data_IF_630575484564
#
_entry.id   IF_630575484564
#
_cell.length_a   1.000
_cell.length_b   1.000
_cell.length_c   1.000
_cell.angle_alpha   90.00
_cell.angle_beta   90.00
_cell.angle_gamma   90.00
#
_symmetry.space_group_name_H-M   'P 1'
#
loop_
_entity.id
_entity.type
_entity.pdbx_description
1 polymer ?
#
# COMPACT_ATOMS: atom_id res chain seq x y z
N UNK A 1 -17.70 2.80 -24.85
CA UNK A 1 -18.54 2.32 -23.55
C UNK A 1 -17.98 3.37 -22.01
N UNK A 2 -16.50 2.99 -22.15
CA UNK A 2 -16.03 3.14 -20.58
C UNK A 2 -16.02 4.36 -20.05
N UNK A 3 -15.49 5.26 -21.14
CA UNK A 3 -15.85 7.05 -21.42
C UNK A 3 -16.78 7.20 -20.38
N UNK A 4 -17.72 6.68 -21.27
CA UNK A 4 -19.37 7.50 -20.60
C UNK A 4 -19.90 6.65 -19.14
N UNK A 5 -19.31 6.02 -18.98
CA UNK A 5 -19.68 5.08 -17.57
C UNK A 5 -19.28 5.60 -16.29
N UNK A 6 -17.33 6.34 -16.49
CA UNK A 6 -16.59 7.04 -15.61
C UNK A 6 -17.52 8.31 -15.55
N UNK A 7 -17.64 9.17 -16.94
CA UNK A 7 -18.59 10.36 -16.79
C UNK A 7 -19.55 10.20 -15.68
N UNK A 8 -20.55 9.22 -15.86
CA UNK A 8 -21.71 8.93 -15.31
C UNK A 8 -21.34 8.82 -13.99
N UNK A 9 -20.41 8.14 -13.33
CA UNK A 9 -19.76 7.56 -12.20
C UNK A 9 -19.28 8.22 -11.67
N UNK A 10 -18.78 9.75 -12.44
CA UNK A 10 -18.05 10.89 -11.39
C UNK A 10 -19.00 11.88 -11.00
N UNK A 11 -20.22 11.96 -12.11
CA UNK A 11 -21.17 12.83 -12.12
C UNK A 11 -21.99 12.39 -10.74
N UNK A 12 -22.38 10.81 -10.92
CA UNK A 12 -23.18 10.43 -9.95
C UNK A 12 -22.46 10.31 -8.31
N UNK A 13 -21.48 10.69 -8.62
CA UNK A 13 -20.52 10.76 -7.14
C UNK A 13 -20.49 12.43 -6.50
N UNK A 14 -20.21 13.29 -7.52
CA UNK A 14 -20.38 14.69 -7.37
C UNK A 14 -21.95 14.95 -7.34
N UNK A 15 -22.68 14.22 -7.45
CA UNK A 15 -24.30 14.61 -6.95
C UNK A 15 -24.58 14.12 -6.01
N UNK A 16 -24.33 12.85 -5.09
CA UNK A 16 -23.98 12.68 -3.92
C UNK A 16 -23.49 12.89 -2.95
N UNK A 17 -22.43 13.15 -3.38
CA UNK A 17 -21.19 14.40 -2.87
C UNK A 17 -21.90 15.61 -2.23
N UNK A 18 -22.37 16.84 -3.10
CA UNK A 18 -23.35 17.22 -3.10
C UNK A 18 -24.70 17.62 -2.41
N UNK A 19 -25.46 16.53 -2.59
CA UNK A 19 -26.69 16.21 -1.60
C UNK A 19 -26.11 15.83 -0.03
N UNK A 20 -25.27 15.21 0.13
CA UNK A 20 -24.56 14.52 1.75
C UNK A 20 -24.08 16.03 1.97
N UNK A 21 -22.93 17.05 1.38
CA UNK A 21 -22.63 18.01 1.66
C UNK A 21 -23.46 18.95 1.75
N UNK A 22 -24.96 19.38 1.64
CA UNK A 22 -26.11 19.97 1.52
C UNK A 22 -26.39 19.45 2.88
N UNK A 23 -26.59 18.08 2.90
CA UNK A 23 -27.34 17.87 4.16
C UNK A 23 -26.87 18.09 5.57
N UNK A 24 -25.41 18.06 5.17
CA UNK A 24 -24.39 17.83 5.94
C UNK A 24 -24.59 19.52 6.83
N UNK A 25 -24.45 20.87 5.86
CA UNK A 25 -24.40 22.00 5.80
C UNK A 25 -26.04 22.39 6.49
N UNK A 26 -26.62 21.81 6.55
CA UNK A 26 -28.44 22.47 6.33
C UNK A 26 -28.33 22.01 7.94
N UNK A 27 -28.04 20.77 8.50
CA UNK A 27 -27.99 19.91 9.96
C UNK A 27 -27.04 21.01 10.65
N UNK A 28 -26.10 21.38 10.30
CA UNK A 28 -24.75 22.15 10.76
C UNK A 28 -25.56 23.45 11.09
N UNK A 29 -26.03 24.35 10.81
CA UNK A 29 -26.98 25.50 10.75
C UNK A 29 -27.85 24.90 11.27
N UNK A 30 -28.74 24.44 11.25
CA UNK A 30 -30.09 24.26 12.03
C UNK A 30 -29.60 23.69 13.47
N UNK A 31 -28.64 23.53 13.62
CA UNK A 31 -27.95 22.71 15.10
C UNK A 31 -27.41 23.97 15.86
N UNK A 32 -26.31 24.37 15.24
CA UNK A 32 -25.13 25.56 15.60
C UNK A 32 -25.15 27.02 15.35
N UNK A 33 -26.50 27.47 14.61
CA UNK A 33 -26.66 28.44 14.13
C UNK A 33 -28.58 28.99 14.53
N UNK A 34 -28.63 29.91 15.21
CA UNK A 34 -29.93 30.45 15.26
C UNK A 34 -30.84 31.14 13.85
N UNK A 35 -30.47 30.41 12.61
CA UNK A 35 -30.77 30.66 11.18
C UNK A 35 -31.52 29.10 11.05
N UNK A 36 -32.91 30.03 10.90
CA UNK A 36 -34.00 28.67 10.80
C UNK A 36 -33.61 27.84 9.18
N UNK A 37 -34.62 26.86 9.13
CA UNK A 37 -33.99 26.43 7.49
C UNK A 37 -34.88 27.23 6.63
N UNK A 38 -36.11 27.82 6.57
CA UNK A 38 -36.10 28.62 5.59
C UNK A 38 -35.91 29.64 5.03
N UNK A 39 -34.96 29.94 6.21
CA UNK A 39 -34.18 31.53 5.69
C UNK A 39 -32.75 31.13 5.54
N UNK A 40 -32.57 29.72 5.66
CA UNK A 40 -31.46 28.90 4.43
C UNK A 40 -31.38 28.97 3.23
N UNK A 41 -32.49 28.21 2.82
CA UNK A 41 -33.13 27.93 1.47
C UNK A 41 -33.43 29.21 0.41
N UNK A 42 -34.08 29.95 1.51
CA UNK A 42 -34.01 31.14 0.58
C UNK A 42 -32.68 32.15 0.44
N UNK A 43 -31.69 32.40 1.05
CA UNK A 43 -30.51 32.85 0.70
C UNK A 43 -29.50 31.87 -0.24
N UNK A 44 -29.87 30.98 -0.18
CA UNK A 44 -29.22 29.86 -1.08
C UNK A 44 -29.72 29.95 -2.55
N UNK A 45 -31.69 30.18 -2.41
CA UNK A 45 -31.96 29.94 -3.47
C UNK A 45 -31.76 31.49 -4.45
N UNK A 46 -31.29 32.75 -3.31
CA UNK A 46 -30.91 34.12 -4.01
C UNK A 46 -29.14 34.54 -4.30
N UNK A 47 -28.18 33.04 -4.02
CA UNK A 47 -27.25 33.36 -4.35
C UNK A 47 -27.12 33.67 -5.99
N UNK A 48 -26.43 34.43 -6.40
CA UNK A 48 -26.01 34.56 -7.44
C UNK A 48 -25.02 33.54 -7.95
N UNK A 49 -25.13 33.05 -9.43
CA UNK A 49 -24.79 32.26 -10.08
C UNK A 49 -23.35 31.96 -10.42
N UNK A 50 -22.97 33.01 -10.32
CA UNK A 50 -21.52 33.51 -10.45
C UNK A 50 -20.74 33.31 -8.49
N UNK A 51 -21.58 33.61 -8.22
CA UNK A 51 -20.89 33.56 -6.50
C UNK A 51 -20.67 32.48 -6.31
N UNK A 52 -22.20 31.26 -6.96
CA UNK A 52 -22.10 29.66 -6.04
C UNK A 52 -20.79 29.27 -7.22
N UNK A 53 -21.02 29.89 -8.13
CA UNK A 53 -19.67 28.71 -9.12
C UNK A 53 -18.30 28.87 -8.30
N UNK A 54 -17.95 30.52 -8.45
CA UNK A 54 -16.51 31.18 -7.83
C UNK A 54 -16.79 30.22 -6.39
N UNK A 55 -16.95 30.33 -5.45
CA UNK A 55 -17.07 29.57 -4.23
C UNK A 55 -16.60 28.10 -4.72
N UNK A 56 -17.99 27.64 -5.25
CA UNK A 56 -17.45 25.78 -5.89
C UNK A 56 -16.19 25.90 -5.85
N UNK A 57 -15.44 26.72 -7.35
CA UNK A 57 -14.12 26.42 -7.23
C UNK A 57 -13.32 26.46 -6.45
N UNK A 58 -13.56 27.52 -5.38
CA UNK A 58 -12.33 27.64 -4.72
C UNK A 58 -12.16 26.80 -3.64
N UNK A 59 -13.81 26.01 -3.66
CA UNK A 59 -13.84 25.23 -2.47
C UNK A 59 -13.37 23.84 -3.20
N UNK A 60 -13.36 23.65 -4.04
CA UNK A 60 -12.78 21.91 -5.16
C UNK A 60 -10.89 22.84 -4.80
N UNK A 61 -10.48 23.92 -5.24
CA UNK A 61 -9.39 23.98 -5.29
C UNK A 61 -8.29 24.11 -3.48
N UNK A 62 -9.56 24.71 -3.00
CA UNK A 62 -8.75 24.45 -1.63
C UNK A 62 -8.99 22.55 -0.78
N UNK A 63 -9.80 21.75 -1.35
CA UNK A 63 -9.67 20.63 -1.09
C UNK A 63 -8.35 19.69 -1.76
N UNK A 64 -8.32 19.91 -3.39
CA UNK A 64 -7.05 19.53 -3.43
C UNK A 64 -5.59 20.22 -3.22
N UNK A 65 -5.48 21.28 -2.83
CA UNK A 65 -4.68 21.74 -2.02
C UNK A 65 -4.19 20.98 -0.87
N UNK A 66 -5.37 21.17 -0.02
CA UNK A 66 -5.87 20.90 1.34
C UNK A 66 -5.12 19.25 1.88
N UNK A 67 -5.84 17.96 0.99
CA UNK A 67 -5.64 17.02 0.71
C UNK A 67 -4.12 16.25 1.13
N UNK A 68 -3.22 16.85 -0.23
CA UNK A 68 -1.84 16.50 -0.18
C UNK A 68 -1.03 16.77 0.90
N UNK A 69 -1.77 18.42 1.48
CA UNK A 69 -0.96 18.96 2.70
C UNK A 69 -1.15 18.21 4.06
N UNK A 70 -2.54 17.69 4.16
CA UNK A 70 -2.77 16.88 5.65
C UNK A 70 -2.13 15.36 5.27
N UNK A 71 -2.12 14.99 4.16
CA UNK A 71 -1.44 13.48 4.22
C UNK A 71 0.36 13.92 4.31
N UNK A 72 0.87 14.54 3.58
CA UNK A 72 1.97 15.21 4.51
C UNK A 72 2.44 15.55 5.75
N UNK A 73 1.50 16.02 6.24
CA UNK A 73 1.88 16.15 7.92
C UNK A 73 1.69 15.06 8.57
N UNK A 74 0.28 14.51 8.13
CA UNK A 74 0.13 13.01 8.81
C UNK A 74 1.44 12.47 8.76
N UNK A 75 2.10 11.91 7.47
CA UNK A 75 2.83 11.14 6.91
C UNK A 75 4.39 11.56 8.04
N UNK A 76 4.63 12.64 8.37
CA UNK A 76 5.57 13.53 8.83
C UNK A 76 5.30 13.03 9.72
N UNK A 77 4.22 12.70 10.85
CA UNK A 77 3.59 12.79 12.37
C UNK A 77 4.52 11.15 12.51
N UNK A 78 4.15 10.31 11.76
CA UNK A 78 4.41 8.95 12.01
C UNK A 78 6.58 9.00 11.67
N UNK A 79 7.02 10.05 10.85
CA UNK A 79 8.22 10.08 10.67
C UNK A 79 8.93 10.79 11.87
N UNK A 80 8.43 11.64 12.85
CA UNK A 80 8.73 12.91 13.69
C UNK A 80 8.56 11.65 14.89
N UNK A 81 7.43 10.78 15.14
CA UNK A 81 6.96 9.63 16.23
C UNK A 81 8.46 8.74 16.23
N UNK A 82 8.15 8.31 15.10
CA UNK A 82 9.43 7.09 15.19
C UNK A 82 10.78 7.38 14.79
N UNK A 83 11.19 8.41 14.44
CA UNK A 83 12.46 9.09 14.89
C UNK A 83 12.65 9.27 16.44
N UNK A 84 12.04 10.41 16.77
CA UNK A 84 11.94 10.14 18.39
C UNK A 84 12.12 9.06 19.19
N UNK A 85 11.55 8.25 18.59
CA UNK A 85 11.54 6.30 19.25
C UNK A 85 12.65 5.71 19.04
N UNK A 86 13.54 6.45 18.16
CA UNK A 86 14.97 5.78 17.65
C UNK A 86 14.45 4.54 16.77
N UNK A 87 13.55 5.03 15.61
CA UNK A 87 13.60 4.17 14.53
C UNK A 87 14.56 4.97 13.77
N UNK A 88 15.01 4.30 12.49
CA UNK A 88 15.61 4.89 11.48
C UNK A 88 15.27 5.20 9.75
N UNK A 89 15.37 6.18 9.64
CA UNK A 89 14.67 6.21 8.23
C UNK A 89 15.06 5.85 7.21
N UNK A 90 14.01 4.94 6.36
CA UNK A 90 14.23 4.31 5.43
C UNK A 90 13.79 4.75 3.73
N UNK A 91 12.57 5.05 3.92
CA UNK A 91 11.31 5.75 2.76
C UNK A 91 10.21 6.50 3.10
N UNK A 92 10.04 7.38 2.66
CA UNK A 92 8.96 8.84 2.80
C UNK A 92 8.40 8.69 1.03
N UNK A 93 6.76 8.61 0.97
CA UNK A 93 6.11 8.94 -0.12
C UNK A 93 5.16 9.76 0.02
N UNK A 94 4.96 10.64 -1.24
CA UNK A 94 3.60 11.90 -1.23
C UNK A 94 3.27 11.03 -2.47
N UNK A 95 2.27 9.97 -2.53
CA UNK A 95 1.60 9.99 -4.06
C UNK A 95 2.84 8.74 -4.94
N UNK A 96 2.92 9.41 -5.83
CA UNK A 96 4.12 9.02 -7.02
C UNK A 96 5.72 9.69 -6.31
N UNK A 97 5.92 10.24 -5.56
CA UNK A 97 7.33 11.00 -5.53
C UNK A 97 7.77 9.85 -4.28
N UNK A 98 8.90 9.09 -3.75
CA UNK A 98 9.32 8.17 -3.13
C UNK A 98 10.67 8.89 -2.81
N UNK A 99 11.11 9.61 -1.63
CA UNK A 99 12.28 9.75 -0.89
C UNK A 99 13.06 8.35 -0.05
N UNK A 100 13.81 7.81 -0.70
CA UNK A 100 14.79 7.23 0.28
C UNK A 100 15.55 7.11 0.33
N UNK A 101 16.53 6.43 1.57
CA UNK A 101 17.81 6.27 1.63
C UNK A 101 18.54 5.31 1.45
N UNK A 102 19.46 5.47 0.41
CA UNK A 102 19.89 4.61 -0.38
C UNK A 102 21.64 4.68 -0.43
N UNK A 103 22.60 4.03 0.28
CA UNK A 103 23.68 3.76 0.49
C UNK A 103 24.19 4.91 1.22
N UNK A 104 23.05 5.53 2.09
CA UNK A 104 23.49 6.46 3.37
C UNK A 104 23.08 8.33 2.69
N UNK A 105 22.32 8.34 1.33
CA UNK A 105 22.21 9.22 0.65
C UNK A 105 20.61 9.40 0.59
N UNK A 106 20.22 10.51 0.75
CA UNK A 106 18.72 10.73 0.49
C UNK A 106 18.74 10.50 -1.37
N UNK A 107 17.47 9.62 -1.89
CA UNK A 107 17.61 10.31 -3.19
C UNK A 107 15.99 10.16 -3.74
N UNK A 108 15.32 10.51 -4.66
CA UNK A 108 13.88 10.63 -5.14
C UNK A 108 13.98 9.61 -6.16
N UNK A 109 12.56 8.21 -6.11
CA UNK A 109 12.34 7.47 -7.14
C UNK A 109 11.10 7.60 -7.42
N UNK A 110 10.71 7.63 -8.73
CA UNK A 110 9.07 7.42 -8.85
C UNK A 110 8.43 6.55 -8.48
N UNK A 111 7.37 6.10 -7.82
CA UNK A 111 6.79 4.85 -7.23
C UNK A 111 5.41 5.06 -6.19
N UNK A 112 4.73 4.47 -6.97
CA UNK A 112 2.73 4.74 -6.77
C UNK A 112 2.62 3.38 -6.44
N UNK A 113 2.08 3.17 -5.01
CA UNK A 113 1.28 1.97 -4.93
C UNK A 113 -0.37 2.44 -5.00
N UNK A 114 -1.07 1.82 -5.78
CA UNK A 114 -2.30 2.04 -5.52
C UNK A 114 -3.03 1.65 -4.11
N UNK A 115 -3.71 2.70 -3.68
CA UNK A 115 -4.29 2.76 -2.91
C UNK A 115 -3.86 3.15 -1.51
N UNK A 116 -2.48 4.12 -1.82
CA UNK A 116 -2.05 4.81 -0.60
C UNK A 116 -1.79 6.14 -0.86
N UNK A 117 -2.15 7.29 -0.26
CA UNK A 117 -1.68 8.94 -0.56
C UNK A 117 -0.63 8.91 -0.33
N UNK A 118 0.03 8.71 1.05
CA UNK A 118 1.69 8.76 1.62
C UNK A 118 1.77 7.34 1.86
N UNK A 119 3.02 7.21 2.10
CA UNK A 119 3.74 6.04 2.99
C UNK A 119 5.55 6.63 3.70
N UNK A 120 5.11 6.62 5.07
CA UNK A 120 6.35 6.16 5.62
C UNK A 120 6.61 5.12 6.26
N UNK A 121 7.95 4.40 5.59
CA UNK A 121 8.82 3.21 6.35
C UNK A 121 9.76 3.56 6.99
N UNK A 122 9.93 3.12 8.15
CA UNK A 122 11.00 3.44 9.14
C UNK A 122 11.82 1.93 9.42
N UNK A 123 12.52 1.66 9.98
CA UNK A 123 13.06 0.38 10.05
C UNK A 123 13.48 0.87 12.09
N UNK A 124 12.73 -0.26 12.47
CA UNK A 124 12.43 -0.20 14.12
C UNK A 124 14.09 -0.18 14.74
N UNK A 125 14.28 0.22 15.90
CA UNK A 125 15.53 -0.03 16.94
C UNK A 125 15.91 -1.36 17.31
N UNK A 126 17.05 -1.26 17.23
CA UNK A 126 17.85 -3.05 18.05
C UNK A 126 17.03 -2.74 18.91
N UNK A 127 16.04 -3.02 19.49
CA UNK A 127 15.71 -3.77 20.88
C UNK A 127 14.73 -5.01 20.78
N UNK A 128 14.50 -5.69 22.09
CA UNK A 128 13.83 -6.81 22.03
C UNK A 128 12.30 -6.41 21.37
N UNK A 129 11.36 -6.93 20.85
CA UNK A 129 10.20 -7.31 19.84
C UNK A 129 9.28 -6.71 21.15
N UNK A 130 9.15 -6.65 22.52
CA UNK A 130 7.97 -6.38 23.34
C UNK A 130 8.47 -4.76 24.00
N UNK A 131 9.84 -4.20 23.34
CA UNK A 131 10.55 -2.89 23.72
C UNK A 131 10.51 -1.78 22.74
N UNK A 132 9.95 -2.54 21.63
CA UNK A 132 9.90 -1.83 20.32
C UNK A 132 9.09 -0.52 20.30
N UNK A 133 8.88 0.72 20.34
CA UNK A 133 7.73 1.55 20.35
C UNK A 133 7.31 1.69 19.46
N UNK A 134 5.90 0.61 18.97
CA UNK A 134 5.24 0.59 18.27
C UNK A 134 3.83 1.46 18.45
N UNK A 135 3.60 2.00 19.52
CA UNK A 135 1.88 2.77 19.80
C UNK A 135 2.84 3.83 19.09
N UNK A 136 3.89 4.58 19.67
CA UNK A 136 3.95 6.00 19.14
C UNK A 136 4.27 6.15 17.92
N UNK A 137 5.06 5.57 17.33
CA UNK A 137 5.28 5.29 15.74
C UNK A 137 3.85 5.30 14.89
N UNK A 138 2.74 4.19 15.11
CA UNK A 138 1.64 4.43 14.79
C UNK A 138 0.46 5.08 15.05
N UNK A 139 0.80 5.85 16.48
CA UNK A 139 0.17 7.23 16.52
C UNK A 139 0.51 8.44 16.07
N UNK A 140 1.62 8.42 15.17
CA UNK A 140 2.41 10.03 15.05
C UNK A 140 1.48 10.40 13.93
N UNK A 141 1.01 9.83 12.87
CA UNK A 141 0.02 10.38 11.86
C UNK A 141 -1.58 10.77 12.47
N UNK A 142 -2.00 10.37 13.34
CA UNK A 142 -3.08 10.74 13.79
C UNK A 142 -2.68 11.83 14.72
N UNK A 143 -1.57 12.27 15.58
CA UNK A 143 -1.45 13.32 16.58
C UNK A 143 -0.73 14.68 16.01
N UNK A 144 -0.05 14.32 14.41
CA UNK A 144 0.32 15.59 14.04
C UNK A 144 -0.93 15.93 13.13
N UNK A 145 -1.80 15.37 12.92
CA UNK A 145 -3.23 15.91 12.42
C UNK A 145 -3.85 16.35 13.45
N UNK A 146 -4.04 16.04 14.69
CA UNK A 146 -4.54 16.64 15.72
C UNK A 146 -4.05 18.00 15.83
N UNK A 147 -2.49 18.41 15.48
CA UNK A 147 -1.92 19.06 16.00
C UNK A 147 -1.98 20.49 15.02
N UNK A 148 -2.36 20.04 13.70
CA UNK A 148 -2.90 21.06 12.68
C UNK A 148 -4.44 21.26 12.60
N UNK A 149 -5.26 20.24 13.38
CA UNK A 149 -6.63 21.27 13.37
C UNK A 149 -6.80 22.01 14.71
N UNK A 150 -5.56 21.44 15.30
CA UNK A 150 -5.62 22.78 16.75
C UNK A 150 -4.90 24.34 15.92
N UNK A 151 -4.13 24.19 15.56
CA UNK A 151 -3.36 25.17 14.76
C UNK A 151 -4.82 25.85 13.82
N UNK A 152 -4.92 24.98 13.16
CA UNK A 152 -6.38 25.79 12.03
C UNK A 152 -7.23 26.37 12.88
N UNK A 153 -7.89 26.07 13.81
CA UNK A 153 -8.81 26.64 14.69
C UNK A 153 -8.23 27.96 15.30
N UNK A 154 -6.75 27.75 15.88
CA UNK A 154 -6.73 28.68 16.70
C UNK A 154 -6.12 30.10 15.61
N UNK A 155 -6.08 30.01 14.64
CA UNK A 155 -5.86 30.61 13.11
C UNK A 155 -7.28 30.73 12.89
N UNK A 156 -8.32 30.37 12.69
CA UNK A 156 -9.79 30.92 12.30
C UNK A 156 -10.23 31.69 13.58
N UNK A 157 -9.49 31.43 14.71
CA UNK A 157 -10.10 32.17 16.01
C UNK A 157 -9.52 33.26 16.26
N UNK A 158 -8.09 33.60 16.03
CA UNK A 158 -7.57 34.98 16.47
C UNK A 158 -6.90 35.88 15.02
N UNK A 159 -7.16 34.94 13.92
CA UNK A 159 -6.88 36.05 12.83
C UNK A 159 -7.75 36.60 11.58
N UNK A 160 -7.71 37.98 11.56
CA UNK A 160 -8.74 38.39 11.05
C UNK A 160 -8.29 37.93 8.83
N UNK A 161 -8.88 36.51 8.45
CA UNK A 161 -8.74 36.05 7.12
C UNK A 161 -9.57 36.87 6.03
N UNK A 162 -9.28 37.23 4.92
CA UNK A 162 -9.94 37.13 3.82
C UNK A 162 -10.49 35.91 2.88
N UNK A 163 -11.69 36.59 2.71
CA UNK A 163 -12.59 35.44 2.42
C UNK A 163 -12.59 34.10 1.99
N UNK A 164 -11.30 34.48 1.01
CA UNK A 164 -10.83 32.90 0.31
C UNK A 164 -9.97 32.52 1.37
N UNK A 165 -9.27 32.78 2.28
CA UNK A 165 -8.55 32.25 2.75
C UNK A 165 -9.11 31.39 4.09
N UNK A 166 -9.94 32.27 4.58
CA UNK A 166 -11.07 31.44 5.75
C UNK A 166 -11.77 30.47 4.83
N UNK A 167 -12.09 30.44 3.63
CA UNK A 167 -12.55 29.48 2.95
C UNK A 167 -11.48 27.92 3.03
N UNK A 168 -10.99 28.65 2.55
CA UNK A 168 -9.48 27.51 2.65
C UNK A 168 -9.33 26.69 4.35
N UNK A 169 -9.12 27.46 5.25
CA UNK A 169 -9.26 26.57 6.42
C UNK A 169 -10.37 26.49 6.87
N UNK A 170 -11.45 26.79 6.74
CA UNK A 170 -12.80 25.96 7.11
C UNK A 170 -12.58 24.43 6.42
N UNK A 171 -12.46 24.49 5.03
CA UNK A 171 -11.77 22.89 4.69
C UNK A 171 -11.06 22.20 4.45
N UNK A 172 -9.69 22.77 4.98
CA UNK A 172 -8.89 22.32 5.77
C UNK A 172 -9.46 21.61 6.88
N UNK A 173 -9.84 22.17 8.23
CA UNK A 173 -10.17 21.74 9.01
C UNK A 173 -11.21 20.60 8.79
N UNK A 174 -12.44 20.63 8.11
CA UNK A 174 -13.40 19.46 8.09
C UNK A 174 -12.59 17.95 7.78
N UNK A 175 -11.20 18.34 6.59
CA UNK A 175 -10.97 17.42 5.63
C UNK A 175 -9.87 16.77 6.71
N UNK A 176 -9.07 17.68 7.90
CA UNK A 176 -8.31 17.36 8.97
C UNK A 176 -8.98 16.47 9.49
N UNK A 177 -10.50 16.64 10.11
CA UNK A 177 -11.13 15.67 11.12
C UNK A 177 -11.97 14.53 10.37
N UNK A 178 -11.68 14.72 9.06
CA UNK A 178 -12.02 12.89 8.67
C UNK A 178 -10.89 12.53 8.36
N UNK A 179 -9.59 13.06 7.94
CA UNK A 179 -8.13 12.14 8.43
C UNK A 179 -8.48 11.58 9.93
N UNK A 180 -8.64 12.62 10.71
CA UNK A 180 -8.33 12.34 12.05
C UNK A 180 -9.34 10.57 12.85
N UNK A 181 -10.49 11.13 11.81
CA UNK A 181 -11.75 10.15 12.10
C UNK A 181 -11.33 8.76 11.75
N UNK A 182 -10.97 8.66 10.09
CA UNK A 182 -10.46 7.61 9.55
C UNK A 182 -9.43 6.80 9.56
N UNK A 183 -8.49 7.16 10.68
CA UNK A 183 -7.30 6.69 11.23
C UNK A 183 -7.35 6.63 12.83
N UNK A 184 -7.64 7.52 13.52
CA UNK A 184 -7.67 7.54 14.59
C UNK A 184 -9.12 6.64 15.43
N UNK A 185 -9.95 6.34 14.79
CA UNK A 185 -10.91 5.06 15.34
C UNK A 185 -10.55 4.16 14.66
N UNK A 186 -10.16 2.55 15.24
CA UNK A 186 -10.07 1.27 15.20
C UNK A 186 -10.72 0.86 13.98
N UNK A 187 -10.00 0.65 12.90
CA UNK A 187 -10.73 0.15 11.35
C UNK A 187 -10.39 -0.66 10.46
N UNK A 188 -10.36 -1.57 9.66
CA UNK A 188 -10.20 -2.31 8.82
C UNK A 188 -10.91 -2.13 7.52
N UNK A 189 -10.11 -1.64 6.71
CA UNK A 189 -10.77 -1.47 5.20
C UNK A 189 -10.15 -2.55 4.58
N UNK A 190 -10.80 -3.01 3.72
CA UNK A 190 -10.39 -4.22 2.60
C UNK A 190 -9.16 -5.45 3.18
N UNK A 191 -9.56 -5.71 4.48
CA UNK A 191 -8.76 -6.15 5.53
C UNK A 191 -7.49 -5.31 6.28
N UNK A 192 -7.22 -4.44 5.96
CA UNK A 192 -5.56 -3.70 5.49
C UNK A 192 -6.49 -2.44 6.94
N UNK A 193 -5.77 -2.54 8.17
CA UNK A 193 -5.53 -2.39 9.13
C UNK A 193 -5.18 -0.51 9.42
N UNK A 194 -6.12 0.19 9.82
CA UNK A 194 -5.62 1.83 10.12
C UNK A 194 -4.97 1.99 11.11
N UNK A 195 -4.19 3.33 11.28
CA UNK A 195 -3.38 3.07 12.54
C UNK A 195 -3.90 3.21 13.93
N UNK A 196 -4.71 3.29 14.31
CA UNK A 196 -5.19 3.19 15.89
C UNK A 196 -5.88 1.18 15.74
N UNK A 197 -6.42 0.90 14.43
CA UNK A 197 -6.49 -0.85 14.50
C UNK A 197 -5.15 -0.96 14.58
N UNK A 198 -3.64 -0.70 14.35
CA UNK A 198 -2.55 -0.95 14.41
C UNK A 198 -1.90 -1.47 15.70
N UNK A 199 -1.91 -0.34 16.45
CA UNK A 199 -1.77 0.32 17.84
C UNK A 199 -2.90 -0.83 18.77
N UNK A 200 -4.24 -0.80 18.25
CA UNK A 200 -4.98 -1.66 19.20
C UNK A 200 -4.33 -3.10 19.07
N UNK A 201 -3.98 -3.44 18.48
CA UNK A 201 -3.89 -5.03 17.65
C UNK A 201 -2.39 -5.80 18.26
N UNK A 202 -1.64 -4.36 18.03
CA UNK A 202 -0.29 -4.40 18.75
C UNK A 202 -0.03 -4.78 20.01
N UNK A 203 -0.77 -3.65 20.33
CA UNK A 203 -0.98 -3.80 21.60
C UNK A 203 -1.38 -5.12 22.69
N UNK A 204 -2.42 -5.83 22.05
CA UNK A 204 -2.66 -6.98 22.55
C UNK A 204 -1.99 -8.13 22.09
N UNK A 205 -1.27 -8.21 21.00
CA UNK A 205 -1.00 -9.48 20.57
C UNK A 205 0.39 -9.50 19.86
N UNK A 206 0.99 -10.26 20.78
CA UNK A 206 2.63 -10.61 20.26
C UNK A 206 2.70 -11.06 19.21
N UNK A 207 2.21 -12.00 18.62
CA UNK A 207 2.74 -12.06 17.69
C UNK A 207 2.55 -11.41 16.72
N UNK A 208 1.21 -10.33 15.99
CA UNK A 208 0.84 -9.59 15.33
C UNK A 208 1.99 -8.02 15.66
N UNK A 209 2.14 -7.54 16.67
CA UNK A 209 3.44 -7.35 17.06
C UNK A 209 4.51 -7.19 16.37
N UNK A 210 5.32 -8.61 16.46
CA UNK A 210 6.56 -9.64 15.92
C UNK A 210 6.53 -9.47 14.66
N UNK A 211 5.22 -10.09 13.76
CA UNK A 211 5.06 -9.74 12.55
C UNK A 211 5.31 -8.14 11.28
N UNK A 212 4.76 -7.34 12.25
CA UNK A 212 5.19 -5.83 12.11
C UNK A 212 6.57 -5.38 12.38
N UNK A 213 6.90 -5.96 13.19
CA UNK A 213 8.38 -5.42 13.59
C UNK A 213 9.45 -6.33 12.27
N UNK A 214 9.11 -7.34 11.88
CA UNK A 214 9.41 -8.09 11.26
C UNK A 214 9.63 -7.84 9.62
N UNK A 215 8.36 -7.62 9.12
CA UNK A 215 8.03 -6.88 8.23
C UNK A 215 8.46 -5.35 7.57
N UNK A 216 8.96 -4.44 8.96
CA UNK A 216 9.60 -3.00 8.76
C UNK A 216 11.11 -3.45 8.54
N UNK A 217 11.49 -4.16 9.36
CA UNK A 217 13.24 -4.83 9.08
C UNK A 217 13.07 -5.45 8.14
N UNK A 218 12.75 -6.84 7.75
CA UNK A 218 13.06 -7.06 6.09
C UNK A 218 12.61 -5.98 4.91
N UNK A 219 11.42 -5.18 5.19
CA UNK A 219 11.56 -4.16 4.16
C UNK A 219 12.80 -3.07 3.82
N UNK A 220 13.51 -2.70 5.01
CA UNK A 220 14.58 -1.93 4.98
C UNK A 220 15.82 -2.57 4.46
N UNK A 221 16.34 -4.28 5.37
CA UNK A 221 16.90 -4.88 4.25
C UNK A 221 17.44 -5.37 2.86
N UNK A 222 15.50 -5.17 2.50
CA UNK A 222 14.98 -5.52 0.91
C UNK A 222 15.91 -4.67 0.19
N UNK A 223 15.61 -3.20 0.92
CA UNK A 223 15.39 -1.52 0.04
C UNK A 223 16.89 -1.70 -0.03
N UNK A 224 18.02 -2.48 0.73
CA UNK A 224 19.49 -2.34 0.96
C UNK A 224 19.73 -3.16 0.07
N UNK A 225 18.90 -3.90 -1.17
CA UNK A 225 19.55 -4.92 -1.64
C UNK A 225 19.78 -6.64 -1.01
N UNK A 226 19.75 -6.91 0.21
CA UNK A 226 19.93 -7.92 0.93
C UNK A 226 18.58 -8.23 0.69
N UNK A 227 18.93 -9.90 0.14
CA UNK A 227 17.94 -11.32 -0.05
C UNK A 227 17.20 -11.40 0.76
N UNK A 228 15.81 -11.90 0.40
CA UNK A 228 15.48 -12.83 1.52
C UNK A 228 16.09 -14.01 2.72
N UNK A 229 16.52 -14.87 1.19
CA UNK A 229 17.68 -15.80 2.15
C UNK A 229 18.82 -15.33 2.78
N UNK A 230 18.96 -14.03 2.63
CA UNK A 230 20.67 -14.03 3.52
C UNK A 230 20.21 -13.18 4.78
N UNK A 231 18.56 -12.81 5.17
CA UNK A 231 18.25 -12.40 6.16
C UNK A 231 18.82 -13.15 7.42
N UNK A 232 18.70 -12.75 8.83
CA UNK A 232 18.59 -13.30 9.97
C UNK A 232 17.66 -14.76 9.45
N UNK A 233 18.01 -16.03 9.99
CA UNK A 233 17.14 -16.60 9.81
C UNK A 233 15.89 -17.54 11.12
N UNK A 234 16.44 -16.52 12.28
CA UNK A 234 15.38 -16.32 13.13
C UNK A 234 14.35 -15.38 12.97
N UNK A 235 14.65 -15.28 11.69
CA UNK A 235 13.63 -14.41 11.43
C UNK A 235 12.12 -14.84 10.58
N UNK A 236 12.37 -16.14 9.94
CA UNK A 236 10.94 -16.88 9.66
C UNK A 236 10.94 -18.19 10.12
N UNK A 237 11.06 -17.99 11.67
CA UNK A 237 10.28 -19.14 12.31
C UNK A 237 8.82 -19.79 11.76
N UNK A 238 8.91 -21.11 12.01
CA UNK A 238 7.11 -21.74 12.22
C UNK A 238 6.39 -21.04 13.15
N UNK A 239 5.71 -20.46 13.49
CA UNK A 239 4.51 -20.02 14.66
C UNK A 239 3.48 -21.10 14.77
N UNK A 240 3.53 -22.27 14.02
CA UNK A 240 2.73 -23.52 13.79
C UNK A 240 1.19 -23.08 13.43
N UNK A 241 0.28 -23.12 13.85
CA UNK A 241 -0.79 -22.73 12.81
C UNK A 241 -0.99 -20.92 12.78
N UNK A 242 -0.89 -21.50 11.07
CA UNK A 242 -1.26 -20.36 10.36
C UNK A 242 -2.47 -19.31 10.43
N UNK A 243 -2.02 -18.40 11.25
CA UNK A 243 -3.76 -16.90 11.36
C UNK A 243 -3.58 -16.91 9.89
N UNK A 244 -4.46 -17.10 8.76
CA UNK A 244 -4.65 -16.12 7.62
C UNK A 244 -5.51 -14.82 8.00
N UNK A 245 -6.64 -14.90 9.01
CA UNK A 245 -7.34 -13.42 9.11
C UNK A 245 -6.49 -12.43 9.67
N UNK A 246 -5.67 -13.06 9.86
CA UNK A 246 -4.69 -10.99 10.41
C UNK A 246 -3.15 -11.28 10.00
N UNK A 247 -3.72 -10.13 9.21
CA UNK A 247 -1.95 -9.77 8.45
C UNK A 247 -1.00 -9.78 8.44
N UNK A 248 -1.15 -9.32 10.16
CA UNK A 248 0.09 -8.81 10.32
C UNK A 248 1.04 -10.49 10.30
N UNK A 249 0.38 -11.13 11.31
CA UNK A 249 0.54 -12.56 11.33
C UNK A 249 1.01 -13.29 10.27
N UNK A 250 0.12 -13.54 9.44
CA UNK A 250 0.14 -13.96 7.90
C UNK A 250 1.58 -13.36 7.15
N UNK A 251 1.60 -12.29 7.35
CA UNK A 251 3.09 -11.59 6.52
C UNK A 251 4.32 -12.21 6.96
N UNK A 252 4.91 -12.89 8.47
CA UNK A 252 5.41 -13.82 8.88
C UNK A 252 5.52 -15.08 7.62
N UNK A 253 4.57 -15.88 7.35
CA UNK A 253 4.28 -16.80 6.47
C UNK A 253 4.87 -16.75 5.30
N UNK A 254 4.44 -15.45 4.68
CA UNK A 254 4.71 -15.14 3.55
C UNK A 254 6.24 -14.68 3.27
N UNK A 255 6.96 -14.42 4.48
CA UNK A 255 8.20 -13.75 4.20
C UNK A 255 8.62 -15.10 4.30
N UNK A 256 8.60 -16.50 5.22
CA UNK A 256 9.20 -17.31 4.89
C UNK A 256 9.02 -18.13 3.90
N UNK A 257 7.70 -18.43 3.25
CA UNK A 257 7.78 -18.48 2.05
C UNK A 257 8.41 -17.78 0.45
N UNK A 258 8.66 -16.51 0.76
CA UNK A 258 9.27 -15.92 -0.45
C UNK A 258 11.34 -15.85 0.05
N UNK A 259 11.43 -16.67 1.45
CA UNK A 259 12.74 -16.95 1.69
C UNK A 259 13.12 -18.76 0.93
N UNK A 260 12.19 -19.02 1.13
CA UNK A 260 11.82 -20.41 0.30
C UNK A 260 12.32 -20.59 -1.24
N UNK A 261 11.53 -19.74 -1.80
CA UNK A 261 11.35 -19.08 -3.27
C UNK A 261 12.88 -18.50 -3.34
N UNK A 262 13.82 -18.16 -2.47
CA UNK A 262 14.81 -17.13 -2.86
C UNK A 262 16.14 -18.04 -2.98
N UNK A 263 16.08 -19.16 -1.73
CA UNK A 263 16.68 -20.23 -1.54
C UNK A 263 16.16 -21.08 -3.00
N UNK A 264 15.52 -21.14 -3.86
CA UNK A 264 14.98 -21.99 -4.70
C UNK A 264 14.63 -23.44 -4.67
N UNK A 265 14.03 -23.55 -3.34
CA UNK A 265 13.41 -24.76 -2.53
C UNK A 265 11.92 -24.87 -2.98
N UNK A 266 12.11 -25.02 -4.44
CA UNK A 266 10.94 -24.78 -5.17
C UNK A 266 9.69 -26.06 -4.89
N UNK A 267 9.70 -26.77 -4.27
CA UNK A 267 8.93 -28.20 -3.69
C UNK A 267 8.32 -27.64 -2.31
N UNK A 268 9.33 -27.31 -1.19
CA UNK A 268 9.27 -26.92 0.28
C UNK A 268 7.84 -25.09 -0.35
N UNK A 269 8.18 -23.77 -1.62
CA UNK A 269 7.70 -22.77 -1.18
C UNK A 269 5.95 -23.30 -2.21
N UNK A 270 6.16 -24.48 -3.51
CA UNK A 270 4.96 -24.77 -4.09
C UNK A 270 4.20 -24.84 -2.63
N UNK A 271 4.74 -25.59 -1.84
CA UNK A 271 3.52 -26.83 -0.83
C UNK A 271 2.84 -25.49 0.31
N UNK A 272 3.86 -24.70 0.59
CA UNK A 272 3.36 -23.19 0.95
C UNK A 272 2.18 -22.90 0.47
N UNK A 273 3.09 -21.95 -0.95
CA UNK A 273 1.86 -21.31 -1.31
C UNK A 273 0.50 -22.06 -2.25
N UNK A 274 0.39 -22.86 -2.12
CA UNK A 274 -0.74 -24.12 -2.43
C UNK A 274 -1.79 -23.94 -0.91
N UNK A 275 -1.01 -24.33 -0.16
CA UNK A 275 -1.50 -24.28 1.12
C UNK A 275 -2.83 -22.85 1.58
N UNK A 276 -1.86 -21.56 1.40
CA UNK A 276 -2.28 -20.50 1.48
C UNK A 276 -2.97 -20.48 0.43
N UNK A 277 -3.38 -20.83 -0.67
CA UNK A 277 -4.23 -20.31 -2.13
C UNK A 277 -5.44 -21.60 -1.44
N UNK A 278 -5.37 -22.28 -1.10
CA UNK A 278 -6.70 -23.07 -0.31
C UNK A 278 -7.65 -21.80 0.46
N UNK A 279 -6.38 -21.09 1.20
CA UNK A 279 -7.42 -20.06 2.50
C UNK A 279 -7.58 -18.83 1.56
N UNK A 280 -7.17 -18.46 0.75
CA UNK A 280 -7.61 -17.72 -0.54
C UNK A 280 -8.53 -16.54 -0.20
N UNK A 281 -9.40 -17.20 -0.05
CA UNK A 281 -10.86 -16.17 1.11
C UNK A 281 -10.89 -15.93 1.99
N UNK A 282 -10.10 -16.46 3.12
CA UNK A 282 -9.69 -15.54 4.62
C UNK A 282 -8.32 -14.53 4.72
N UNK A 283 -7.62 -14.92 3.57
CA UNK A 283 -6.31 -13.57 3.67
C UNK A 283 -7.22 -12.73 2.83
N UNK A 284 -6.39 -11.14 3.27
CA UNK A 284 -6.33 -9.85 2.21
C UNK A 284 -6.10 -10.07 1.19
N UNK A 285 -7.37 -9.43 0.01
CA UNK A 285 -7.23 -9.27 -1.65
C UNK A 285 -5.87 -9.56 -2.06
N UNK A 286 -5.01 -8.40 -1.44
CA UNK A 286 -3.41 -8.17 -1.91
C UNK A 286 -2.84 -9.33 -2.00
N UNK A 287 -2.73 -9.92 -0.47
CA UNK A 287 -2.08 -11.17 -0.27
C UNK A 287 -2.33 -12.33 -1.08
N UNK A 288 -3.78 -12.60 -1.40
CA UNK A 288 -4.47 -13.60 -2.46
C UNK A 288 -3.89 -13.09 -3.98
N UNK A 289 -3.89 -12.21 -4.18
CA UNK A 289 -2.80 -12.14 -5.84
C UNK A 289 -1.38 -12.32 -5.73
N UNK A 290 -1.24 -11.89 -4.45
CA UNK A 290 0.41 -12.24 -4.36
C UNK A 290 0.58 -14.00 -4.04
N UNK A 291 -0.39 -14.40 -3.42
CA UNK A 291 -0.29 -15.96 -3.62
C UNK A 291 -0.26 -16.73 -4.75
N UNK A 292 -1.32 -16.17 -5.56
CA UNK A 292 -2.21 -16.25 -6.89
C UNK A 292 -0.95 -16.20 -7.89
N UNK A 293 0.33 -15.41 -7.84
CA UNK A 293 1.41 -15.29 -8.95
C UNK A 293 2.44 -15.70 -8.28
N UNK A 294 2.86 -16.37 -6.86
CA UNK A 294 3.90 -17.20 -6.58
C UNK A 294 3.34 -18.28 -7.14
N UNK A 295 2.45 -18.91 -6.26
CA UNK A 295 1.94 -20.22 -6.53
C UNK A 295 1.72 -20.53 -8.36
N UNK A 296 1.80 -19.90 -8.66
CA UNK A 296 1.75 -20.15 -10.38
C UNK A 296 2.91 -20.27 -10.91
N UNK A 297 4.25 -19.67 -10.23
CA UNK A 297 5.13 -19.32 -10.88
C UNK A 297 6.06 -20.52 -10.64
N UNK A 298 5.46 -21.01 -8.97
CA UNK A 298 6.18 -22.55 -8.08
C UNK A 298 5.40 -23.71 -8.84
N UNK A 299 3.87 -23.68 -9.56
CA UNK A 299 3.48 -24.45 -10.04
C UNK A 299 4.50 -25.09 -11.39
N UNK A 300 5.06 -24.06 -12.01
CA UNK A 300 5.53 -23.82 -13.17
C UNK A 300 7.08 -25.08 -13.01
N UNK A 301 7.94 -24.18 -12.55
CA UNK A 301 9.13 -24.24 -12.79
C UNK A 301 9.12 -25.58 -11.54
N UNK A 302 7.97 -26.09 -11.25
CA UNK A 302 7.62 -27.81 -10.26
C UNK A 302 7.29 -28.60 -11.20
N UNK A 303 7.04 -27.98 -12.85
CA UNK A 303 6.40 -29.27 -13.49
C UNK A 303 4.86 -29.60 -13.40
N UNK A 304 4.02 -28.59 -12.54
CA UNK A 304 2.27 -28.59 -12.91
C UNK A 304 1.90 -27.92 -13.29
N UNK A 305 2.30 -28.17 -14.69
CA UNK A 305 1.90 -27.18 -16.27
C UNK A 305 0.21 -26.44 -15.78
N UNK A 306 -0.51 -27.98 -15.64
CA UNK A 306 -2.49 -27.65 -16.05
C UNK A 306 -2.71 -26.46 -14.93
N UNK A 307 -2.08 -27.14 -13.92
CA UNK A 307 -2.52 -26.32 -12.34
C UNK A 307 -1.83 -24.81 -12.75
N UNK A 308 -0.86 -24.24 -13.29
CA UNK A 308 -0.39 -22.97 -13.78
C UNK A 308 -1.18 -22.55 -14.96
N UNK A 309 -1.64 -23.67 -15.89
CA UNK A 309 -2.66 -23.02 -16.87
C UNK A 309 -4.27 -22.61 -16.28
N UNK A 310 -4.54 -23.23 -14.86
CA UNK A 310 -5.89 -22.68 -14.38
C UNK A 310 -5.40 -21.72 -13.49
N UNK A 311 -4.38 -21.02 -13.07
CA UNK A 311 -4.67 -20.32 -11.85
C UNK A 311 -3.79 -19.00 -13.54
N UNK A 312 -3.35 -18.76 -14.32
CA UNK A 312 -3.01 -18.24 -15.22
C UNK A 312 -4.14 -17.08 -16.45
N UNK A 313 -5.21 -16.77 -14.89
CA UNK A 313 -6.34 -16.45 -15.88
C UNK A 313 -6.22 -14.45 -16.04
N UNK A 314 -7.37 -13.95 -16.84
CA UNK A 314 -7.16 -12.62 -17.44
C UNK A 314 -6.97 -11.92 -16.73
N UNK A 315 -7.76 -11.81 -15.05
CA UNK A 315 -7.67 -10.91 -13.73
C UNK A 315 -6.81 -11.46 -13.66
N UNK A 316 -5.62 -12.01 -13.21
CA UNK A 316 -4.34 -12.72 -12.54
C UNK A 316 -3.50 -11.79 -13.73
N UNK A 317 -3.48 -12.33 -15.60
CA UNK A 317 -2.47 -11.26 -16.42
C UNK A 317 -2.83 -9.72 -16.15
N UNK A 318 -4.17 -9.49 -15.98
CA UNK A 318 -3.85 -7.91 -15.67
C UNK A 318 -3.39 -7.12 -14.13
N UNK A 319 -3.63 -7.93 -13.11
CA UNK A 319 -2.57 -7.76 -11.85
C UNK A 319 -1.00 -7.64 -12.31
N UNK A 320 -0.64 -8.82 -12.72
CA UNK A 320 0.83 -9.06 -13.29
C UNK A 320 1.22 -7.77 -13.99
N UNK A 321 0.57 -7.37 -15.04
CA UNK A 321 1.00 -6.20 -15.81
C UNK A 321 0.67 -5.12 -15.24
N UNK A 322 -0.19 -5.19 -14.64
CA UNK A 322 -0.29 -3.34 -13.46
C UNK A 322 1.04 -3.39 -12.88
N UNK A 323 1.22 -4.09 -12.53
CA UNK A 323 2.09 -4.03 -11.24
C UNK A 323 3.71 -4.10 -11.79
N UNK A 324 4.00 -4.82 -12.97
CA UNK A 324 5.40 -5.40 -13.12
C UNK A 324 6.60 -4.26 -13.34
N UNK A 325 6.32 -3.02 -13.55
CA UNK A 325 7.15 -2.15 -13.48
C UNK A 325 7.58 -1.61 -12.16
N UNK A 326 7.11 -1.92 -11.20
CA UNK A 326 6.88 -2.02 -9.59
C UNK A 326 7.63 -2.79 -8.85
N UNK A 327 7.52 -4.21 -9.49
CA UNK A 327 7.17 -5.32 -8.22
C UNK A 327 8.24 -6.40 -9.69
N UNK A 328 9.85 -6.94 -9.28
CA UNK A 328 10.57 -7.29 -10.36
C UNK A 328 9.72 -9.05 -10.22
N UNK A 329 9.30 -9.57 -9.29
CA UNK A 329 8.49 -10.46 -9.34
C UNK A 329 7.49 -10.76 -10.52
N UNK A 330 6.91 -9.95 -10.69
CA UNK A 330 5.80 -10.12 -11.59
C UNK A 330 6.03 -9.90 -12.95
N UNK A 331 7.72 -9.41 -13.55
CA UNK A 331 8.19 -9.88 -14.80
C UNK A 331 9.25 -11.58 -14.74
N UNK A 332 9.40 -12.14 -13.55
CA UNK A 332 9.69 -13.09 -13.24
C UNK A 332 8.95 -14.55 -13.74
N UNK A 333 7.27 -13.88 -12.92
CA UNK A 333 6.08 -14.60 -13.38
C UNK A 333 6.37 -15.33 -14.76
N UNK A 334 6.35 -13.52 -15.61
CA UNK A 334 5.72 -13.81 -16.54
C UNK A 334 7.22 -14.39 -18.08
N UNK A 335 8.57 -14.39 -16.88
CA UNK A 335 9.69 -15.24 -17.46
C UNK A 335 9.37 -16.33 -17.97
N UNK A 336 9.00 -17.03 -16.76
CA UNK A 336 8.43 -18.41 -16.34
C UNK A 336 7.73 -18.85 -17.07
N UNK A 337 6.31 -18.31 -17.15
CA UNK A 337 5.02 -18.59 -18.05
C UNK A 337 5.62 -18.66 -19.29
N UNK A 338 6.63 -17.90 -19.90
CA UNK A 338 7.18 -18.16 -21.38
C UNK A 338 7.99 -19.14 -21.79
N UNK A 339 8.84 -19.31 -20.56
CA UNK A 339 9.89 -20.49 -20.81
C UNK A 339 9.07 -21.69 -20.85
N UNK A 340 8.16 -22.13 -19.80
CA UNK A 340 7.36 -23.42 -19.18
C UNK A 340 5.91 -23.56 -20.06
N UNK A 341 5.46 -22.69 -19.95
CA UNK A 341 3.62 -22.60 -20.84
C UNK A 341 3.83 -22.41 -21.90
N UNK A 342 4.76 -21.33 -22.52
CA UNK A 342 4.58 -21.13 -24.52
C UNK A 342 6.01 -21.28 -24.79
N UNK A 343 6.72 -22.44 -24.10
CA UNK A 343 8.07 -23.26 -24.66
C UNK A 343 9.17 -21.86 -25.41
N UNK A 344 8.83 -20.35 -24.80
CA UNK A 344 9.20 -19.24 -26.14
C UNK A 344 10.58 -18.83 -25.06
N UNK A 345 11.74 -19.66 -25.07
CA UNK A 345 12.70 -19.44 -24.83
C UNK A 345 13.18 -17.91 -25.40
N UNK A 346 13.24 -17.09 -26.17
CA UNK A 346 13.68 -16.10 -26.62
C UNK A 346 12.67 -15.09 -25.93
N UNK A 347 11.49 -15.13 -25.97
CA UNK A 347 10.61 -14.20 -25.23
C UNK A 347 11.28 -13.84 -23.57
N UNK A 348 11.27 -15.07 -23.01
CA UNK A 348 11.76 -15.64 -21.63
C UNK A 348 13.07 -14.48 -21.58
N UNK A 349 14.26 -14.71 -22.41
CA UNK A 349 15.86 -13.91 -22.10
C UNK A 349 15.26 -12.66 -21.97
N UNK A 350 14.56 -12.24 -23.35
CA UNK A 350 14.22 -10.82 -23.60
C UNK A 350 13.70 -10.23 -22.57
N UNK A 351 12.46 -11.13 -21.34
CA UNK A 351 12.34 -10.81 -19.78
C UNK A 351 13.33 -9.90 -19.23
N UNK A 352 14.48 -11.51 -18.96
CA UNK A 352 15.08 -11.50 -18.00
C UNK A 352 16.53 -10.12 -18.22
N UNK A 353 16.89 -9.62 -19.50
CA UNK A 353 17.74 -8.71 -20.20
C UNK A 353 16.86 -7.04 -20.02
N UNK A 354 15.73 -7.28 -20.01
CA UNK A 354 14.47 -5.94 -19.53
C UNK A 354 14.84 -6.21 -17.87
N UNK A 355 14.47 -6.81 -17.35
CA UNK A 355 14.78 -6.58 -15.67
C UNK A 355 16.02 -5.96 -15.64
N UNK A 356 17.02 -7.13 -15.91
CA UNK A 356 18.66 -7.13 -15.97
C UNK A 356 18.99 -5.43 -15.98
N UNK A 357 18.65 -4.59 -17.11
CA UNK A 357 18.94 -3.66 -17.49
C UNK A 357 18.42 -2.22 -16.88
N UNK A 358 16.73 -2.61 -16.12
CA UNK A 358 16.04 -1.36 -15.61
C UNK A 358 16.32 -2.26 -14.24
N UNK A 359 17.26 -3.02 -13.30
CA UNK A 359 17.07 -3.01 -12.10
C UNK A 359 16.85 -1.91 -11.43
N UNK A 360 17.59 -0.84 -11.42
CA UNK A 360 17.93 0.48 -10.69
C UNK A 360 16.48 0.81 -10.35
N UNK A 361 15.09 0.36 -11.29
CA UNK A 361 14.19 1.60 -11.18
C UNK A 361 13.13 0.87 -10.22
N UNK A 362 13.40 -0.29 -9.72
CA UNK A 362 12.91 -1.02 -8.67
C UNK A 362 13.07 -0.57 -7.73
N UNK A 363 12.10 -0.33 -6.57
CA UNK A 363 12.65 -0.01 -5.08
C UNK A 363 13.04 -1.49 -4.05
N UNK A 364 12.60 -2.24 -4.80
CA UNK A 364 12.70 -3.71 -3.71
C UNK A 364 14.31 -4.20 -4.23
N UNK A 365 15.62 -3.46 -4.04
CA UNK A 365 16.40 -4.13 -4.47
C UNK A 365 17.14 -5.92 -4.23
N UNK A 366 16.94 -6.07 -3.15
CA UNK A 366 17.01 -7.40 -2.77
C UNK A 366 15.87 -8.66 -3.38
N UNK A 367 14.76 -7.89 -3.96
CA UNK A 367 13.72 -8.82 -4.69
C UNK A 367 14.32 -8.85 -5.70
N UNK A 368 15.00 -7.73 -6.76
CA UNK A 368 15.42 -7.75 -8.08
C UNK A 368 16.27 -8.85 -7.95
N UNK A 369 17.25 -8.44 -6.95
CA UNK A 369 18.69 -9.71 -7.23
C UNK A 369 18.53 -11.04 -6.86
N UNK A 370 17.16 -11.16 -5.90
CA UNK A 370 16.71 -12.84 -5.88
C UNK A 370 15.82 -13.34 -6.81
N UNK A 371 15.22 -12.28 -7.78
CA UNK A 371 14.04 -12.71 -9.03
C UNK A 371 15.19 -12.77 -10.39
N UNK A 372 16.41 -11.94 -10.63
CA UNK A 372 17.29 -12.05 -11.32
C UNK A 372 18.19 -13.41 -11.37
N UNK A 373 19.08 -14.31 -10.01
CA UNK A 373 19.50 -15.09 -9.70
C UNK A 373 18.01 -16.72 -10.28
N UNK A 374 16.45 -16.08 -10.01
CA UNK A 374 15.99 -17.08 -10.31
C UNK A 374 16.04 -17.42 -11.38
N UNK A 375 15.54 -16.04 -12.31
CA UNK A 375 14.93 -16.37 -13.89
C UNK A 375 16.46 -16.85 -14.64
N UNK A 376 17.75 -16.27 -14.09
CA UNK A 376 18.86 -16.95 -14.60
C UNK A 376 18.94 -18.28 -14.52
N UNK A 377 18.60 -18.89 -13.12
CA UNK A 377 18.48 -20.15 -13.04
C UNK A 377 17.84 -21.48 -13.86
N UNK A 378 16.73 -20.49 -13.72
CA UNK A 378 15.49 -21.49 -14.55
C UNK A 378 15.62 -21.24 -16.45
N UNK A 379 16.45 -20.47 -16.53
CA UNK A 379 17.09 -20.04 -18.09
C UNK A 379 18.17 -21.48 -18.47
N UNK A 380 18.76 -21.58 -17.24
CA UNK A 380 20.19 -22.55 -17.61
C UNK A 380 20.06 -23.67 -17.45
N UNK A 381 18.88 -24.21 -16.38
CA UNK A 381 18.40 -25.08 -16.56
C UNK A 381 17.67 -25.74 -17.65
N UNK A 382 17.76 -27.16 -18.41
CA UNK A 382 17.59 -27.76 -19.04
C UNK A 382 16.19 -28.39 -18.68
N UNK A 383 15.39 -28.20 -17.71
CA UNK A 383 14.15 -28.97 -17.20
C UNK A 383 13.18 -28.48 -18.21
N UNK A 384 13.04 -27.32 -18.96
CA UNK A 384 12.08 -26.89 -19.88
C UNK A 384 12.44 -28.05 -20.99
N UNK A 385 13.29 -28.58 -21.24
CA UNK A 385 13.67 -29.70 -22.75
C UNK A 385 13.04 -31.02 -21.60
N UNK A 386 13.67 -31.23 -20.57
CA UNK A 386 12.96 -32.67 -20.10
C UNK A 386 10.97 -32.92 -19.80
N UNK A 387 10.96 -31.31 -19.57
CA UNK A 387 9.33 -31.33 -19.33
C UNK A 387 8.59 -31.56 -20.34
N UNK A 388 9.31 -31.13 -21.97
CA UNK A 388 8.82 -31.65 -23.20
C UNK A 388 8.98 -33.21 -23.39
N UNK A 389 10.04 -33.41 -23.42
CA UNK A 389 10.06 -34.90 -23.41
C UNK A 389 9.18 -36.28 -22.79
N UNK A 390 8.63 -35.05 -21.17
CA UNK A 390 7.62 -36.40 -20.91
C UNK A 390 6.21 -36.34 -21.26
N UNK A 391 5.61 -35.44 -22.00
CA UNK A 391 4.64 -34.99 -22.93
C UNK A 391 4.69 -35.57 -24.41
N UNK A 392 5.87 -36.00 -24.63
CA UNK A 392 5.89 -36.44 -26.28
C UNK A 392 6.06 -37.88 -26.02
#
# INVERSE_FOLDING_TARGET
MNIIKTILKLAAGLIIGASAGMIFVTLGIVIFTDMSFDTFLHKLATINISDGITGGAIGVLSAIIAVPLLVLIHEGGHLVCGLISGYRFVSFRIFNMTLIKDNGRLRIKRYAIAGTGGQCLLTPPDKPDDKVPVILYNSGGVLANLLALIAALAILLTVELKTFVHEFILIFIFIDIIFIIINGVPMKVGGISNDAMNVLSLSRNKLARRGFIMQLRANALIQEGIRPKDMPREWFIDTGAVNYKDALEFSMDMMRASRLLDMMQWEEAYRLFDEFYRHKSEIIPIYAKEVECELLFTSLVTGRIEQARELFTDELKKYITQYQSMMSSKPRVLCAVALFMEHDRAKALSIYESVQRHSDDYLMQGEVLSDLDIMKTILNDNTAEDCVASLA
#
